data_IF_827000016958
#
_entry.id   IF_827000016958
#
_cell.length_a   1.000
_cell.length_b   1.000
_cell.length_c   1.000
_cell.angle_alpha   90.00
_cell.angle_beta   90.00
_cell.angle_gamma   90.00
#
_symmetry.space_group_name_H-M   'P 1'
#
loop_
_entity.id
_entity.type
_entity.pdbx_description
1 polymer ?
#
# COMPACT_ATOMS: atom_id res chain seq x y z
N UNK A 1 -21.68 22.46 30.78
CA UNK A 1 -20.38 21.83 29.86
C UNK A 1 -20.01 22.65 28.58
N UNK A 2 -18.98 23.05 28.20
CA UNK A 2 -18.07 23.48 27.55
C UNK A 2 -17.79 22.72 26.75
N UNK A 3 -17.75 21.78 26.18
CA UNK A 3 -17.49 20.91 24.99
C UNK A 3 -16.30 21.72 23.91
N UNK A 4 -15.33 22.24 24.49
CA UNK A 4 -14.24 22.76 23.08
C UNK A 4 -14.59 21.50 22.13
N UNK A 5 -15.15 21.94 20.70
CA UNK A 5 -15.00 21.30 19.81
C UNK A 5 -13.72 21.97 19.14
N UNK A 6 -12.57 21.17 19.56
CA UNK A 6 -11.04 21.23 19.46
C UNK A 6 -11.59 21.07 17.66
N UNK A 7 -10.98 22.22 17.30
CA UNK A 7 -10.68 22.28 15.79
C UNK A 7 -9.29 21.44 16.11
N UNK A 8 -9.57 20.45 15.26
CA UNK A 8 -8.09 19.23 15.12
C UNK A 8 -7.55 20.30 13.67
N UNK A 9 -6.97 21.15 14.03
CA UNK A 9 -6.19 21.57 13.29
C UNK A 9 -5.52 20.77 12.57
N UNK A 10 -5.48 20.63 11.17
CA UNK A 10 -5.01 19.45 10.38
C UNK A 10 -3.24 19.65 10.31
N UNK A 11 -2.80 19.04 11.09
CA UNK A 11 -1.31 18.62 11.35
C UNK A 11 -0.60 19.10 9.28
N UNK A 12 -0.26 19.78 9.39
CA UNK A 12 0.03 19.70 7.69
C UNK A 12 0.93 18.98 8.03
N UNK A 13 1.38 17.93 7.59
CA UNK A 13 2.38 16.99 7.28
C UNK A 13 3.77 17.49 6.49
N UNK A 14 5.20 17.36 6.60
CA UNK A 14 6.18 17.85 6.51
C UNK A 14 6.21 17.48 5.13
N UNK A 15 6.77 17.30 4.05
CA UNK A 15 7.77 16.84 2.89
C UNK A 15 8.07 15.58 3.07
N UNK A 16 8.76 15.51 4.23
CA UNK A 16 9.92 14.61 4.73
C UNK A 16 8.89 13.27 5.17
N UNK A 17 7.79 14.10 5.64
CA UNK A 17 6.84 12.87 6.59
C UNK A 17 6.23 12.39 5.07
N UNK A 18 5.57 13.14 4.29
CA UNK A 18 4.90 12.72 3.00
C UNK A 18 5.74 11.70 2.58
N UNK A 19 6.90 11.52 2.21
CA UNK A 19 8.15 10.71 1.64
C UNK A 19 8.31 9.48 2.14
N UNK A 20 8.30 9.80 3.36
CA UNK A 20 8.28 8.96 4.53
C UNK A 20 7.03 7.61 4.69
N UNK A 21 5.80 8.11 4.68
CA UNK A 21 4.68 7.12 4.73
C UNK A 21 4.35 6.83 2.58
N UNK A 22 4.95 7.24 2.23
CA UNK A 22 4.66 6.98 0.59
C UNK A 22 5.83 5.69 0.36
N UNK A 23 6.73 5.47 1.69
CA UNK A 23 7.88 4.77 1.41
C UNK A 23 7.28 3.60 2.11
N UNK A 24 6.55 3.28 2.97
CA UNK A 24 6.03 2.72 3.94
C UNK A 24 5.20 2.00 2.91
N UNK A 25 4.17 2.75 2.27
CA UNK A 25 3.32 2.20 1.21
C UNK A 25 4.38 1.23 0.07
N UNK A 26 4.81 1.85 -0.16
CA UNK A 26 5.72 0.91 -1.32
C UNK A 26 6.36 0.15 -0.85
N UNK A 27 6.82 -0.57 0.21
CA UNK A 27 7.39 -1.76 1.18
C UNK A 27 5.97 -2.44 1.35
N UNK A 28 4.79 -2.11 1.90
CA UNK A 28 3.35 -2.37 2.08
C UNK A 28 3.35 -3.33 0.48
N UNK A 29 2.99 -2.88 -0.64
CA UNK A 29 3.12 -3.26 -1.66
C UNK A 29 3.79 -4.46 -2.29
N UNK A 30 5.04 -4.42 -1.90
CA UNK A 30 5.89 -5.02 -2.14
C UNK A 30 6.24 -6.45 -1.36
N UNK A 31 5.78 -6.42 0.21
CA UNK A 31 5.31 -7.60 0.94
C UNK A 31 4.03 -8.35 0.39
N UNK A 32 2.92 -7.73 0.03
CA UNK A 32 1.65 -8.30 -0.40
C UNK A 32 2.31 -8.87 -1.31
N UNK A 33 2.73 -8.36 -2.48
CA UNK A 33 3.30 -9.16 -4.14
C UNK A 33 4.35 -10.82 -3.29
N UNK A 34 5.04 -10.44 -2.41
CA UNK A 34 6.07 -11.70 -2.25
C UNK A 34 4.90 -12.46 -1.28
N UNK A 35 4.11 -12.17 -0.93
CA UNK A 35 3.15 -13.18 0.18
C UNK A 35 1.86 -13.84 -0.59
N UNK A 36 1.27 -13.23 -1.66
CA UNK A 36 0.73 -13.93 -2.51
C UNK A 36 1.15 -14.80 -3.39
N UNK A 37 2.43 -14.43 -3.77
CA UNK A 37 3.43 -15.80 -4.99
C UNK A 37 3.46 -16.80 -4.00
N UNK A 38 3.96 -16.49 -2.60
CA UNK A 38 4.16 -18.00 -1.54
C UNK A 38 3.39 -18.60 -1.34
N UNK A 39 1.97 -17.55 -1.03
CA UNK A 39 0.54 -18.18 -1.06
C UNK A 39 -0.22 -19.60 -2.35
N UNK A 40 0.36 -18.69 -3.70
CA UNK A 40 -0.09 -19.43 -4.53
C UNK A 40 0.89 -20.80 -4.68
N UNK A 41 1.88 -21.09 -4.28
CA UNK A 41 2.91 -22.30 -4.17
C UNK A 41 2.19 -23.20 -3.08
N UNK A 42 1.02 -23.00 -2.28
CA UNK A 42 0.38 -23.85 -1.52
C UNK A 42 -1.09 -23.95 -2.08
N UNK A 43 -1.19 -22.91 -3.02
CA UNK A 43 -3.34 -23.11 -3.23
C UNK A 43 -3.56 -24.48 -3.81
N UNK A 44 -4.35 -25.30 -3.50
CA UNK A 44 -4.41 -26.30 -4.69
C UNK A 44 -6.10 -25.49 -5.28
N UNK A 45 -6.69 -24.66 -5.19
CA UNK A 45 -7.47 -24.07 -6.23
C UNK A 45 -7.06 -23.28 -7.16
N UNK A 46 -7.31 -23.55 -8.26
CA UNK A 46 -7.11 -22.86 -9.57
C UNK A 46 -7.90 -21.29 -9.36
N UNK A 47 -8.68 -21.23 -9.08
CA UNK A 47 -9.85 -20.17 -9.04
C UNK A 47 -8.83 -19.55 -7.98
N UNK A 48 -8.50 -19.63 -7.07
CA UNK A 48 -7.80 -18.85 -5.70
C UNK A 48 -6.54 -18.20 -6.57
N UNK A 49 -5.86 -19.31 -7.08
CA UNK A 49 -4.56 -18.72 -7.50
C UNK A 49 -4.78 -18.12 -8.64
N UNK A 50 -5.58 -17.99 -9.94
CA UNK A 50 -5.56 -16.95 -10.73
C UNK A 50 -6.30 -15.73 -10.35
N UNK A 51 -6.89 -15.39 -8.93
CA UNK A 51 -7.36 -14.86 -8.18
C UNK A 51 -6.45 -13.50 -7.96
N UNK A 52 -5.38 -14.51 -6.68
CA UNK A 52 -3.79 -13.84 -6.39
C UNK A 52 -3.16 -13.17 -7.41
N UNK A 53 -3.20 -14.26 -8.86
CA UNK A 53 -2.66 -13.90 -9.84
C UNK A 53 -2.64 -11.95 -10.04
N UNK A 54 -4.03 -12.09 -10.13
CA UNK A 54 -4.32 -10.57 -11.17
C UNK A 54 -4.00 -9.70 -9.51
N UNK A 55 -4.69 -10.02 -8.28
CA UNK A 55 -4.24 -9.01 -7.34
C UNK A 55 -2.47 -8.89 -7.51
N UNK A 56 -1.70 -9.29 -7.49
CA UNK A 56 -0.55 -9.33 -7.85
C UNK A 56 -0.08 -8.60 -8.49
N UNK A 57 -1.04 -8.21 -10.40
CA UNK A 57 -0.76 -7.35 -10.80
C UNK A 57 -1.06 -6.39 -10.28
N UNK A 58 -2.05 -6.00 -10.14
CA UNK A 58 -2.79 -4.54 -9.44
C UNK A 58 -1.97 -3.94 -8.26
N UNK A 59 -1.06 -5.00 -7.42
CA UNK A 59 -0.01 -4.41 -6.63
C UNK A 59 1.06 -3.60 -7.26
N UNK A 60 1.19 -4.31 -8.64
CA UNK A 60 2.29 -4.32 -9.58
C UNK A 60 2.23 -2.76 -10.03
N UNK A 61 0.93 -2.66 -10.46
CA UNK A 61 0.44 -0.98 -10.77
C UNK A 61 0.14 -0.04 -9.44
N UNK A 62 0.28 -0.50 -8.06
CA UNK A 62 0.50 0.22 -7.13
C UNK A 62 2.23 0.72 -6.80
N UNK A 63 2.83 -0.11 -6.77
CA UNK A 63 4.58 -0.26 -6.46
C UNK A 63 5.14 0.86 -8.42
N UNK A 64 4.47 0.87 -9.20
CA UNK A 64 4.73 2.20 -9.87
C UNK A 64 3.92 3.24 -9.81
N UNK A 65 3.08 3.35 -9.70
CA UNK A 65 2.53 4.94 -9.12
C UNK A 65 3.05 5.38 -8.05
N UNK A 66 3.19 4.44 -6.55
CA UNK A 66 3.91 4.71 -6.13
C UNK A 66 5.66 5.65 -5.98
N UNK A 67 6.51 4.73 -7.20
CA UNK A 67 7.54 5.25 -7.57
C UNK A 67 7.68 6.42 -8.19
N UNK A 68 6.24 6.95 -9.23
CA UNK A 68 6.57 7.68 -9.82
C UNK A 68 6.45 9.19 -8.37
N UNK A 69 5.57 8.77 -7.70
CA UNK A 69 5.48 9.98 -6.81
C UNK A 69 6.36 10.67 -5.78
N UNK A 70 7.37 9.15 -5.68
CA UNK A 70 8.41 9.39 -5.01
C UNK A 70 9.55 10.19 -5.92
N UNK A 71 9.62 10.24 -6.88
CA UNK A 71 10.59 10.37 -8.00
C UNK A 71 10.47 11.72 -8.68
N UNK A 72 9.13 12.38 -8.32
CA UNK A 72 8.84 13.50 -8.74
C UNK A 72 9.11 14.70 -7.37
#
# INVERSE_FOLDING_TARGET
MNCPFEEREEEQLTLEEDLEMLREDLVGELQAINQYQEHIEGLQSEEAVTTLEHIIEDEKEHVAELLKLIQN
#
